data_IF_227213250978
#
_entry.id   IF_227213250978
#
_cell.length_a   1.000
_cell.length_b   1.000
_cell.length_c   1.000
_cell.angle_alpha   90.00
_cell.angle_beta   90.00
_cell.angle_gamma   90.00
#
_symmetry.space_group_name_H-M   'P 1'
#
loop_
_entity.id
_entity.type
_entity.pdbx_description
1 polymer ?
#
# COMPACT_ATOMS: atom_id res chain seq x y z
N UNK A 1 -40.96 -16.78 32.74
CA UNK A 1 -39.91 -16.39 31.44
C UNK A 1 -39.54 -14.76 31.53
N UNK A 2 -38.57 -14.52 31.30
CA UNK A 2 -38.38 -12.89 31.44
C UNK A 2 -36.85 -13.12 30.76
N UNK A 3 -36.75 -12.40 29.52
CA UNK A 3 -34.98 -12.77 28.64
C UNK A 3 -34.47 -11.68 29.76
N UNK A 4 -33.33 -11.85 30.28
CA UNK A 4 -32.62 -10.66 30.53
C UNK A 4 -31.77 -10.46 29.10
N UNK A 5 -31.52 -9.59 28.61
CA UNK A 5 -31.17 -8.88 27.58
C UNK A 5 -29.49 -8.53 27.70
N UNK A 6 -28.59 -9.13 28.02
CA UNK A 6 -27.26 -9.16 28.13
C UNK A 6 -26.48 -7.93 27.44
N UNK A 7 -26.25 -6.77 28.03
CA UNK A 7 -25.57 -5.57 27.49
C UNK A 7 -24.18 -5.76 26.39
N UNK A 8 -24.39 -5.54 24.99
CA UNK A 8 -22.99 -5.05 24.18
C UNK A 8 -22.51 -3.96 24.61
N UNK A 9 -21.98 -4.14 25.58
CA UNK A 9 -21.24 -2.16 26.34
C UNK A 9 -20.03 -2.05 25.28
N UNK A 10 -20.35 -0.62 24.56
CA UNK A 10 -19.30 -0.44 23.22
C UNK A 10 -17.81 -0.45 23.87
N UNK A 11 -17.59 -1.25 22.67
CA UNK A 11 -16.39 -1.20 22.07
C UNK A 11 -16.14 -0.08 20.96
N UNK A 12 -16.01 1.06 21.79
CA UNK A 12 -15.74 2.01 20.45
C UNK A 12 -14.14 1.81 20.29
N UNK A 13 -13.73 0.80 19.58
CA UNK A 13 -11.95 0.78 19.29
C UNK A 13 -11.41 2.29 18.75
N UNK A 14 -11.11 2.96 19.59
CA UNK A 14 -10.09 4.21 19.33
C UNK A 14 -8.97 4.20 17.85
N UNK A 15 -9.26 4.16 16.92
CA UNK A 15 -7.99 4.11 15.95
C UNK A 15 -7.06 5.61 16.10
N UNK A 16 -5.76 5.40 16.26
CA UNK A 16 -4.74 5.81 16.57
C UNK A 16 -4.05 6.21 15.39
N UNK A 17 -3.91 6.35 14.08
CA UNK A 17 -3.61 6.02 12.76
C UNK A 17 -2.70 7.10 13.21
N UNK A 18 -1.10 6.31 12.30
CA UNK A 18 0.17 6.42 12.70
C UNK A 18 0.75 8.13 12.01
N UNK A 19 1.38 8.76 12.89
CA UNK A 19 2.40 9.95 12.12
C UNK A 19 2.29 9.83 10.43
N UNK A 20 2.07 10.88 9.78
CA UNK A 20 2.67 10.61 8.18
C UNK A 20 3.96 10.14 7.98
N UNK A 21 3.93 8.78 7.54
CA UNK A 21 5.69 8.54 6.85
C UNK A 21 6.06 8.96 6.11
N UNK A 22 7.21 10.20 6.37
CA UNK A 22 8.04 11.12 5.14
C UNK A 22 8.51 10.15 4.41
N UNK A 23 8.27 10.95 3.20
CA UNK A 23 9.21 10.40 2.41
C UNK A 23 10.35 10.30 2.35
N UNK A 24 11.44 9.65 2.20
CA UNK A 24 12.60 9.65 2.33
C UNK A 24 13.19 10.85 1.44
N UNK A 25 13.62 11.96 1.91
CA UNK A 25 14.34 13.01 0.71
C UNK A 25 15.63 12.48 0.25
N UNK A 26 15.62 11.99 -0.57
CA UNK A 26 16.72 10.67 -0.73
C UNK A 26 18.33 10.85 -2.11
N UNK A 27 17.79 12.37 -2.38
CA UNK A 27 18.95 13.12 -3.01
C UNK A 27 19.69 14.36 -2.95
N UNK A 28 20.95 13.63 -1.79
CA UNK A 28 21.78 14.74 -1.79
C UNK A 28 22.63 14.74 -3.38
N UNK A 29 21.92 15.79 -3.73
CA UNK A 29 22.63 16.41 -5.30
C UNK A 29 24.24 16.94 -5.40
N UNK A 30 25.13 16.04 -5.83
CA UNK A 30 26.45 16.40 -5.54
C UNK A 30 27.12 16.43 -6.86
N UNK A 31 26.87 18.09 -7.23
CA UNK A 31 27.10 18.54 -8.24
C UNK A 31 29.01 18.52 -7.87
N UNK A 32 29.11 17.79 -9.36
CA UNK A 32 30.81 17.84 -9.38
C UNK A 32 30.76 18.83 -10.35
N UNK A 33 32.01 20.01 -9.71
CA UNK A 33 32.51 21.08 -10.66
C UNK A 33 34.16 21.58 -10.56
N UNK A 34 34.79 20.91 -11.29
CA UNK A 34 36.37 21.31 -11.24
C UNK A 34 36.67 22.91 -11.55
N UNK A 35 37.33 23.64 -11.14
CA UNK A 35 36.90 25.25 -11.19
C UNK A 35 37.73 26.12 -10.47
N UNK A 36 39.78 25.52 -9.75
CA UNK A 36 40.61 26.19 -9.89
C UNK A 36 41.05 27.78 -9.27
N UNK A 37 41.91 27.84 -8.29
CA UNK A 37 42.53 29.51 -7.82
C UNK A 37 41.96 30.47 -6.51
N UNK A 38 43.06 30.18 -5.54
CA UNK A 38 43.79 31.56 -4.66
C UNK A 38 43.12 32.27 -4.26
N UNK A 39 43.17 32.84 -3.07
CA UNK A 39 44.46 33.19 -2.66
C UNK A 39 44.98 33.70 -1.01
N UNK A 40 45.66 33.36 -0.31
CA UNK A 40 46.41 33.81 1.22
C UNK A 40 45.37 34.68 2.11
N UNK A 41 45.93 34.13 3.64
CA UNK A 41 46.44 34.77 4.51
C UNK A 41 44.71 35.08 5.52
N UNK A 42 45.13 35.39 7.13
CA UNK A 42 45.48 35.32 7.90
C UNK A 42 44.51 35.55 9.06
N UNK A 43 45.17 34.96 10.23
CA UNK A 43 46.17 34.49 11.35
C UNK A 43 45.94 34.00 12.57
N UNK A 44 46.49 33.63 13.34
CA UNK A 44 46.38 32.85 15.03
C UNK A 44 45.60 31.91 15.17
N UNK A 45 45.57 31.02 15.84
CA UNK A 45 46.67 30.55 17.06
C UNK A 45 45.55 31.19 18.82
N UNK A 46 46.02 29.63 19.91
CA UNK A 46 46.85 29.06 19.82
C UNK A 46 46.48 27.62 21.20
N UNK A 47 47.04 26.42 20.86
CA UNK A 47 47.12 25.86 21.77
C UNK A 47 46.33 24.75 21.89
N UNK A 48 46.22 23.30 21.98
CA UNK A 48 47.63 22.36 22.79
C UNK A 48 47.46 21.53 23.70
N UNK A 49 49.16 20.72 23.23
CA UNK A 49 48.78 19.11 23.29
C UNK A 49 47.57 18.27 23.43
N UNK A 50 47.75 16.75 23.00
CA UNK A 50 49.11 15.46 23.46
C UNK A 50 47.88 14.16 23.75
N UNK A 51 47.81 13.49 22.98
CA UNK A 51 49.27 13.09 22.90
C UNK A 51 49.48 11.49 21.81
N UNK A 52 50.48 11.01 21.23
CA UNK A 52 50.82 10.15 20.47
C UNK A 52 51.18 8.72 20.79
N UNK A 53 51.49 8.12 20.34
CA UNK A 53 51.45 6.59 20.37
C UNK A 53 50.42 5.46 20.51
N UNK A 54 50.82 4.08 19.58
CA UNK A 54 51.46 3.87 18.71
C UNK A 54 50.77 2.97 18.11
N UNK A 55 51.44 2.15 17.12
CA UNK A 55 51.13 0.82 16.15
C UNK A 55 51.02 -0.62 16.29
N UNK A 56 50.28 -1.61 16.06
CA UNK A 56 50.86 -2.95 16.65
C UNK A 56 49.69 -3.72 15.49
N UNK A 57 50.97 -4.43 14.47
CA UNK A 57 50.51 -5.10 13.25
C UNK A 57 50.74 -6.84 13.48
N UNK A 58 50.18 -7.14 12.05
CA UNK A 58 50.49 -8.49 11.47
C UNK A 58 50.00 -9.83 12.05
N UNK A 59 49.28 -10.09 11.46
CA UNK A 59 48.60 -11.52 10.62
C UNK A 59 49.24 -12.73 10.70
N UNK A 60 48.97 -13.50 10.37
CA UNK A 60 49.24 -15.37 10.05
C UNK A 60 48.87 -16.32 11.84
N UNK A 61 48.23 -17.74 11.27
CA UNK A 61 47.94 -18.04 10.11
C UNK A 61 47.85 -19.75 10.26
N UNK A 62 47.24 -20.10 8.99
CA UNK A 62 47.53 -21.71 8.51
C UNK A 62 46.68 -22.93 9.15
N UNK A 63 46.01 -23.53 9.13
CA UNK A 63 46.39 -24.96 8.82
C UNK A 63 45.66 -26.28 9.61
N UNK A 64 44.71 -27.14 9.63
CA UNK A 64 45.20 -27.86 9.69
C UNK A 64 43.60 -29.60 8.89
N UNK A 65 44.10 -30.56 8.73
CA UNK A 65 42.65 -31.18 7.75
C UNK A 65 42.46 -32.24 8.75
N UNK A 66 40.83 -32.84 8.21
CA UNK A 66 40.68 -33.99 8.52
C UNK A 66 38.93 -34.25 7.77
N UNK A 67 38.94 -35.15 7.53
CA UNK A 67 39.06 -36.03 6.34
C UNK A 67 37.79 -37.29 5.99
N UNK A 68 37.43 -37.20 5.07
CA UNK A 68 36.30 -38.24 4.87
C UNK A 68 35.50 -37.52 3.24
N UNK A 69 34.88 -38.68 2.30
CA UNK A 69 34.76 -40.05 2.20
C UNK A 69 34.45 -41.35 2.88
N UNK A 70 33.13 -41.83 2.89
CA UNK A 70 33.11 -42.08 1.47
C UNK A 70 31.98 -43.37 1.70
N UNK A 71 31.30 -44.30 0.97
CA UNK A 71 31.01 -43.86 -0.86
C UNK A 71 30.22 -45.11 -1.68
N UNK A 72 29.57 -44.86 -2.23
CA UNK A 72 29.17 -45.48 -3.61
C UNK A 72 28.29 -46.71 -3.37
N UNK A 73 27.79 -47.39 -4.58
CA UNK A 73 27.60 -47.08 -5.65
C UNK A 73 26.45 -47.82 -6.03
N UNK A 74 24.94 -47.56 -7.47
CA UNK A 74 24.73 -46.93 -8.77
C UNK A 74 24.80 -48.52 -9.49
N UNK A 75 23.55 -48.65 -10.41
CA UNK A 75 23.35 -49.09 -11.88
C UNK A 75 21.30 -48.69 -11.96
N UNK A 76 20.88 -48.94 -12.77
CA UNK A 76 21.16 -49.01 -14.45
C UNK A 76 20.45 -50.36 -14.46
N UNK A 77 19.94 -50.26 -15.65
CA UNK A 77 19.34 -49.41 -16.93
C UNK A 77 18.31 -50.34 -17.92
N UNK A 78 17.57 -49.85 -18.59
CA UNK A 78 16.87 -50.81 -20.24
C UNK A 78 15.31 -49.63 -20.34
N UNK A 79 15.54 -48.85 -21.14
CA UNK A 79 15.73 -48.55 -22.62
C UNK A 79 14.35 -49.51 -23.64
N UNK A 80 13.68 -49.15 -24.06
CA UNK A 80 13.23 -49.91 -25.40
C UNK A 80 13.01 -48.40 -25.95
N UNK A 81 12.53 -48.60 -27.25
CA UNK A 81 12.46 -47.44 -28.39
C UNK A 81 11.16 -47.43 -29.48
N UNK A 82 10.71 -46.84 -29.88
CA UNK A 82 9.79 -46.98 -31.38
C UNK A 82 9.61 -45.46 -31.43
N UNK A 83 9.68 -45.45 -32.92
CA UNK A 83 9.66 -44.54 -33.75
C UNK A 83 8.50 -43.95 -34.36
N UNK A 84 7.77 -43.14 -35.13
CA UNK A 84 6.48 -42.99 -36.01
C UNK A 84 5.93 -42.13 -36.40
N UNK A 85 5.88 -40.70 -37.27
CA UNK A 85 5.63 -39.92 -37.31
C UNK A 85 4.15 -39.59 -37.80
N UNK A 86 3.77 -38.17 -37.09
CA UNK A 86 2.89 -37.64 -37.96
C UNK A 86 2.63 -36.01 -37.76
N UNK A 87 2.75 -34.68 -38.79
CA UNK A 87 2.30 -33.28 -38.06
C UNK A 87 0.90 -33.37 -38.08
N UNK A 88 -0.04 -32.58 -37.07
CA UNK A 88 -1.30 -32.73 -37.12
C UNK A 88 -1.51 -31.17 -36.04
N UNK A 89 -1.15 -29.55 -36.83
CA UNK A 89 -1.81 -28.46 -35.84
C UNK A 89 -3.08 -28.14 -35.53
N UNK A 90 -3.31 -29.24 -34.12
CA UNK A 90 -4.39 -28.96 -33.86
C UNK A 90 -4.22 -27.68 -32.75
N UNK A 91 -5.64 -26.65 -33.30
CA UNK A 91 -5.10 -24.94 -32.68
C UNK A 91 -6.15 -25.20 -31.19
N UNK A 92 -5.79 -25.29 -30.08
CA UNK A 92 -5.78 -25.52 -29.09
C UNK A 92 -6.40 -24.23 -28.39
N UNK A 93 -7.25 -23.44 -28.79
CA UNK A 93 -7.75 -22.34 -28.09
C UNK A 93 -7.70 -22.55 -26.68
N UNK A 94 -7.09 -22.22 -25.63
CA UNK A 94 -6.98 -22.37 -24.41
C UNK A 94 -8.01 -21.59 -23.72
N UNK A 95 -9.55 -22.08 -23.70
CA UNK A 95 -11.04 -21.54 -22.98
C UNK A 95 -10.17 -21.05 -21.32
N UNK A 96 -10.48 -19.78 -21.91
CA UNK A 96 -10.43 -19.62 -20.32
C UNK A 96 -11.25 -19.21 -19.06
N UNK A 97 -11.09 -20.64 -18.18
CA UNK A 97 -11.69 -21.29 -17.30
C UNK A 97 -11.77 -20.27 -16.26
N UNK A 98 -13.34 -20.10 -15.47
CA UNK A 98 -13.94 -19.33 -14.45
C UNK A 98 -12.64 -19.76 -13.48
N UNK A 99 -11.63 -19.39 -13.20
CA UNK A 99 -11.40 -19.87 -12.01
C UNK A 99 -12.30 -19.18 -10.73
N UNK A 100 -12.22 -19.91 -9.93
CA UNK A 100 -13.98 -20.09 -8.56
C UNK A 100 -13.01 -18.76 -8.33
N UNK A 101 -13.36 -17.31 -8.06
CA UNK A 101 -13.16 -16.36 -7.70
C UNK A 101 -13.24 -16.93 -5.94
N UNK A 102 -12.22 -15.90 -5.37
CA UNK A 102 -12.06 -16.94 -3.36
C UNK A 102 -13.38 -15.92 -3.34
N UNK A 103 -13.55 -16.85 -1.34
CA UNK A 103 -14.86 -16.21 -0.55
C UNK A 103 -14.68 -14.69 -0.65
N UNK A 104 -15.50 -14.70 -0.62
CA UNK A 104 -15.51 -12.82 -0.21
C UNK A 104 -15.12 -12.93 1.52
N UNK A 105 -14.18 -11.66 1.48
CA UNK A 105 -13.94 -11.83 3.02
C UNK A 105 -13.88 -10.41 2.88
N UNK A 106 -14.46 -9.47 4.64
CA UNK A 106 -14.35 -8.61 4.80
C UNK A 106 -13.08 -7.78 5.04
N UNK A 107 -12.84 -6.53 4.41
CA UNK A 107 -13.69 -5.35 3.95
C UNK A 107 -14.28 -5.99 2.41
N UNK A 108 -16.25 -5.74 2.60
CA UNK A 108 -16.40 -4.76 1.12
C UNK A 108 -16.80 -3.68 1.51
N UNK A 109 -15.94 -2.90 1.24
CA UNK A 109 -16.33 -1.60 0.93
C UNK A 109 -16.99 -1.22 -0.49
N UNK A 110 -17.93 -1.59 -1.04
CA UNK A 110 -18.09 -1.87 -2.39
C UNK A 110 -20.09 -0.62 -2.05
N UNK A 111 -19.63 0.63 -2.50
CA UNK A 111 -21.07 1.27 -2.36
C UNK A 111 -22.24 1.30 -2.86
N UNK A 112 -23.06 1.14 -1.99
CA UNK A 112 -24.54 0.42 -3.44
C UNK A 112 -25.01 1.98 -4.47
N UNK A 113 -25.54 1.58 -5.00
CA UNK A 113 -25.73 2.53 -6.59
C UNK A 113 -26.80 4.00 -5.88
N UNK A 114 -28.01 3.38 -4.84
CA UNK A 114 -28.48 3.76 -3.95
C UNK A 114 -28.23 5.06 -2.91
N UNK A 115 -26.58 4.54 -2.32
CA UNK A 115 -26.44 5.38 -1.45
C UNK A 115 -26.20 6.84 -1.55
N UNK A 116 -26.43 7.52 -0.41
CA UNK A 116 -26.37 9.20 0.27
C UNK A 116 -24.82 9.40 0.73
N UNK A 117 -24.22 10.84 0.50
CA UNK A 117 -23.04 11.20 1.60
C UNK A 117 -23.14 10.67 3.08
N UNK A 118 -24.48 10.69 3.68
CA UNK A 118 -24.95 10.70 5.06
C UNK A 118 -24.78 9.23 5.40
N UNK A 119 -24.82 8.18 4.71
CA UNK A 119 -24.73 6.56 4.70
C UNK A 119 -22.93 6.76 5.49
N UNK A 120 -22.22 7.65 5.41
CA UNK A 120 -21.21 7.68 5.64
C UNK A 120 -20.66 8.28 7.19
N UNK A 121 -21.86 8.77 7.15
CA UNK A 121 -21.81 9.31 8.88
C UNK A 121 -22.18 8.18 10.25
N UNK A 122 -23.16 7.28 9.60
CA UNK A 122 -23.80 6.16 10.24
C UNK A 122 -23.16 4.61 10.40
N UNK A 123 -23.25 3.90 12.18
CA UNK A 123 -22.24 3.31 12.35
C UNK A 123 -22.84 1.86 11.73
N UNK A 124 -24.15 2.11 10.40
CA UNK A 124 -24.36 1.08 9.45
C UNK A 124 -23.61 0.97 8.14
N UNK A 125 -22.73 1.93 7.95
CA UNK A 125 -21.88 2.19 6.77
C UNK A 125 -20.86 1.10 6.60
N UNK A 126 -20.54 0.45 5.74
CA UNK A 126 -19.65 -0.59 5.43
C UNK A 126 -17.87 0.29 5.85
N UNK A 127 -17.86 1.50 6.16
CA UNK A 127 -16.39 2.12 6.65
C UNK A 127 -17.17 2.58 8.02
N UNK A 128 -15.85 2.90 8.63
CA UNK A 128 -16.19 3.42 10.04
C UNK A 128 -16.56 5.33 10.40
N UNK A 129 -17.53 5.47 10.54
CA UNK A 129 -18.24 6.61 10.25
C UNK A 129 -17.76 8.28 11.73
N UNK A 130 -16.11 7.49 11.93
CA UNK A 130 -15.76 9.08 13.00
C UNK A 130 -14.58 9.22 13.10
N UNK A 131 -13.55 8.29 12.28
CA UNK A 131 -12.34 8.09 12.80
C UNK A 131 -11.26 8.79 12.22
N UNK A 132 -11.15 9.66 11.11
CA UNK A 132 -10.08 9.81 10.44
C UNK A 132 -10.48 10.79 9.55
N UNK A 133 -10.15 12.63 10.05
CA UNK A 133 -11.00 13.50 8.95
C UNK A 133 -10.32 14.67 9.84
N UNK A 134 -10.79 16.03 9.22
CA UNK A 134 -10.25 17.33 9.97
C UNK A 134 -11.16 17.71 10.94
N UNK A 135 -10.96 18.65 11.85
CA UNK A 135 -12.08 19.15 12.91
C UNK A 135 -13.38 19.66 12.93
N UNK A 136 -14.49 19.23 12.94
CA UNK A 136 -15.56 20.26 13.27
C UNK A 136 -16.63 18.98 12.10
N UNK A 137 -15.90 18.37 10.98
CA UNK A 137 -16.66 17.89 9.58
C UNK A 137 -17.03 16.47 10.09
N UNK A 138 -18.05 16.39 9.29
CA UNK A 138 -18.55 14.85 9.11
C UNK A 138 -18.27 14.43 7.57
N UNK A 139 -18.62 13.11 7.67
CA UNK A 139 -17.65 12.24 6.47
C UNK A 139 -18.82 12.41 4.92
N UNK A 140 -20.00 13.52 5.18
CA UNK A 140 -20.87 13.86 4.22
C UNK A 140 -20.13 15.39 3.77
N UNK A 141 -19.39 15.50 4.38
CA UNK A 141 -18.62 16.99 3.98
C UNK A 141 -17.44 16.58 3.06
N UNK A 142 -17.45 15.48 2.86
CA UNK A 142 -16.24 14.49 2.39
C UNK A 142 -16.23 13.86 1.50
N UNK A 143 -17.40 13.41 1.06
CA UNK A 143 -17.67 11.82 0.59
C UNK A 143 -18.83 12.56 -0.73
N UNK A 144 -18.11 13.00 -2.14
CA UNK A 144 -18.96 13.16 -2.99
C UNK A 144 -19.74 11.39 -3.97
N UNK A 145 -20.32 11.82 -4.86
CA UNK A 145 -20.30 10.51 -5.94
C UNK A 145 -20.55 11.36 -7.10
N UNK A 146 -19.25 10.85 -7.76
CA UNK A 146 -18.64 11.60 -9.38
C UNK A 146 -19.73 10.50 -10.66
N UNK A 147 -19.72 11.36 -11.41
CA UNK A 147 -20.63 10.97 -12.62
C UNK A 147 -19.25 10.73 -13.36
N UNK A 148 -18.92 9.08 -13.36
CA UNK A 148 -18.43 8.26 -13.73
C UNK A 148 -18.66 6.81 -13.94
N UNK A 149 -17.86 6.28 -15.51
CA UNK A 149 -18.30 4.96 -15.35
C UNK A 149 -18.02 3.88 -14.60
N UNK A 150 -18.86 2.94 -14.24
CA UNK A 150 -18.26 2.12 -13.16
C UNK A 150 -17.06 1.48 -13.33
N UNK A 151 -16.11 1.06 -12.65
CA UNK A 151 -15.39 0.54 -12.15
C UNK A 151 -15.25 -1.05 -12.78
N UNK A 152 -14.15 -1.74 -13.07
CA UNK A 152 -14.61 -2.83 -13.45
C UNK A 152 -14.75 -4.31 -12.46
N UNK A 153 -14.82 -3.99 -10.73
CA UNK A 153 -15.37 -4.64 -9.92
C UNK A 153 -16.92 -4.22 -9.84
N UNK A 154 -17.29 -3.00 -9.91
CA UNK A 154 -18.69 -2.01 -9.63
C UNK A 154 -19.95 -2.81 -10.76
N UNK A 155 -19.37 -2.79 -12.11
CA UNK A 155 -20.53 -3.26 -12.78
C UNK A 155 -20.91 -4.53 -13.07
N UNK A 156 -20.71 -5.24 -12.19
CA UNK A 156 -21.77 -6.62 -11.87
C UNK A 156 -22.33 -6.60 -10.61
N UNK A 157 -22.06 -5.66 -9.59
CA UNK A 157 -22.55 -5.57 -8.47
C UNK A 157 -23.84 -4.28 -7.78
N UNK A 158 -24.23 -3.79 -8.68
CA UNK A 158 -24.69 -2.65 -9.06
C UNK A 158 -24.48 -1.55 -7.79
N UNK A 159 -23.09 -1.54 -7.58
CA UNK A 159 -22.63 -0.63 -6.95
C UNK A 159 -22.28 0.69 -7.39
N UNK A 160 -21.62 1.53 -7.13
CA UNK A 160 -20.60 2.51 -7.62
C UNK A 160 -19.34 3.15 -6.82
N UNK A 161 -18.89 4.45 -7.63
CA UNK A 161 -17.72 5.05 -7.32
C UNK A 161 -18.04 6.13 -6.31
N UNK A 162 -17.07 6.60 -5.58
CA UNK A 162 -17.47 7.89 -4.63
C UNK A 162 -15.74 8.40 -4.30
N UNK A 163 -16.17 9.87 -4.58
CA UNK A 163 -14.80 10.69 -3.99
C UNK A 163 -14.07 10.83 -2.70
N UNK A 164 -13.34 10.58 -2.19
CA UNK A 164 -12.61 11.43 -1.10
C UNK A 164 -12.32 12.20 -1.03
N UNK A 165 -12.15 13.86 -0.99
CA UNK A 165 -12.02 15.31 -0.67
C UNK A 165 -11.12 15.60 0.33
N UNK A 166 -10.72 16.48 -0.05
CA UNK A 166 -10.12 17.10 1.12
C UNK A 166 -9.96 18.88 0.74
N UNK A 167 -9.52 19.61 1.69
CA UNK A 167 -9.94 20.87 1.76
C UNK A 167 -9.48 21.74 2.48
N UNK A 168 -8.75 23.88 2.56
CA UNK A 168 -8.07 24.05 3.95
C UNK A 168 -8.62 23.22 5.18
N UNK A 169 -9.97 22.63 5.25
CA UNK A 169 -10.12 22.47 6.76
C UNK A 169 -9.86 20.47 7.22
N UNK A 170 -9.37 20.29 6.17
CA UNK A 170 -9.09 19.04 6.24
C UNK A 170 -7.93 18.55 7.05
N UNK A 171 -7.51 19.36 8.01
CA UNK A 171 -6.38 19.47 9.06
C UNK A 171 -6.07 18.25 9.72
N UNK A 172 -4.84 17.35 9.88
CA UNK A 172 -5.07 15.91 10.72
C UNK A 172 -5.09 16.53 11.93
N UNK A 173 -5.67 15.97 12.40
CA UNK A 173 -5.41 15.82 14.13
C UNK A 173 -5.22 13.99 14.59
N UNK A 174 -4.30 13.95 14.92
CA UNK A 174 -3.94 13.04 15.56
C UNK A 174 -4.75 12.60 17.14
N UNK A 175 -5.21 11.60 17.67
CA UNK A 175 -5.93 11.37 19.19
C UNK A 175 -5.31 11.44 20.00
N UNK A 176 -5.42 13.14 20.82
CA UNK A 176 -4.87 13.53 21.74
C UNK A 176 -3.24 13.90 21.42
N UNK A 177 -3.04 14.15 20.53
CA UNK A 177 -1.86 14.84 19.89
C UNK A 177 -2.77 16.60 19.40
N UNK A 178 -1.53 17.16 19.01
CA UNK A 178 -2.11 18.84 18.02
C UNK A 178 -1.92 18.38 16.53
N UNK A 179 -2.67 19.81 16.10
CA UNK A 179 -3.29 19.55 14.48
C UNK A 179 -2.07 20.04 13.83
N UNK A 180 -1.91 18.46 12.87
CA UNK A 180 -0.88 19.21 12.14
C UNK A 180 -1.36 19.90 10.68
N UNK A 181 -0.68 21.29 10.71
CA UNK A 181 -1.13 22.29 9.80
C UNK A 181 -0.88 21.84 8.34
N UNK A 182 0.35 21.15 8.26
CA UNK A 182 0.68 21.08 6.95
C UNK A 182 0.08 19.47 6.39
N UNK A 183 0.15 18.65 6.94
CA UNK A 183 -1.31 17.84 6.66
C UNK A 183 -2.81 17.64 6.41
N UNK A 184 -2.99 17.30 4.99
CA UNK A 184 -4.34 16.88 4.97
C UNK A 184 -4.57 16.04 5.03
N UNK A 185 -6.01 15.36 5.45
CA UNK A 185 -6.33 13.99 5.78
C UNK A 185 -7.55 13.38 5.67
N UNK A 186 -8.34 12.99 5.06
CA UNK A 186 -9.44 11.92 5.56
C UNK A 186 -9.46 10.41 5.22
N UNK A 187 -9.42 9.68 5.69
CA UNK A 187 -9.71 8.49 5.58
C UNK A 187 -11.09 7.50 6.23
N UNK A 188 -10.69 6.76 4.84
CA UNK A 188 -12.24 5.69 5.35
C UNK A 188 -11.54 4.15 5.78
N UNK A 189 -12.01 3.59 6.99
CA UNK A 189 -11.34 2.26 7.15
C UNK A 189 -12.65 1.84 7.22
N UNK A 190 -12.28 0.14 6.59
CA UNK A 190 -13.63 -0.36 7.56
C UNK A 190 -13.77 -1.13 8.41
N UNK A 191 -15.04 -0.95 8.34
CA UNK A 191 -16.43 -0.94 9.10
C UNK A 191 -15.67 -2.09 10.77
N UNK A 192 -15.85 -2.45 11.89
CA UNK A 192 -15.98 -3.07 13.02
C UNK A 192 -15.95 -4.39 12.54
N UNK A 193 -17.06 -4.90 11.75
CA UNK A 193 -17.32 -5.74 11.36
C UNK A 193 -15.81 -6.98 10.15
N UNK A 194 -15.24 -5.75 9.52
CA UNK A 194 -14.48 -6.55 9.07
C UNK A 194 -12.84 -7.04 9.47
N UNK A 195 -12.93 -6.71 10.80
CA UNK A 195 -12.25 -6.53 11.70
C UNK A 195 -11.96 -7.98 12.84
N UNK A 196 -13.14 -8.38 12.73
CA UNK A 196 -13.04 -9.75 13.89
C UNK A 196 -12.23 -10.53 13.43
N UNK A 197 -11.86 -11.21 14.50
CA UNK A 197 -10.63 -12.27 14.48
C UNK A 197 -9.51 -12.27 13.19
N UNK A 198 -9.41 -10.75 13.22
CA UNK A 198 -7.94 -10.52 12.13
C UNK A 198 -8.21 -11.03 10.84
N UNK A 199 -9.48 -11.52 10.69
CA UNK A 199 -9.71 -12.46 9.10
C UNK A 199 -9.17 -12.10 8.09
N UNK A 200 -8.86 -10.44 8.22
CA UNK A 200 -8.40 -9.53 6.98
C UNK A 200 -6.83 -9.63 7.00
N UNK A 201 -6.44 -9.95 7.63
CA UNK A 201 -4.37 -9.77 8.01
C UNK A 201 -4.02 -10.83 8.16
N UNK A 202 -4.75 -11.87 7.80
CA UNK A 202 -4.05 -13.28 8.08
C UNK A 202 -4.12 -14.18 6.91
N UNK A 203 -3.49 -15.34 7.38
CA UNK A 203 -3.30 -16.06 6.21
C UNK A 203 -3.16 -15.73 4.41
N UNK A 204 -3.76 -15.87 3.35
CA UNK A 204 -3.60 -15.72 2.37
C UNK A 204 -4.66 -14.62 1.59
N UNK A 205 -4.57 -13.47 1.36
CA UNK A 205 -6.02 -12.70 1.20
C UNK A 205 -5.30 -11.71 -0.15
N UNK A 206 -6.76 -11.72 -1.44
CA UNK A 206 -6.46 -10.31 -2.32
C UNK A 206 -7.22 -9.17 -1.92
N UNK A 207 -6.90 -7.84 -1.56
CA UNK A 207 -7.60 -7.00 -0.92
C UNK A 207 -7.29 -6.10 -2.68
N UNK A 208 -8.39 -5.82 -3.39
CA UNK A 208 -9.34 -5.28 -4.64
C UNK A 208 -9.83 -4.07 -4.47
N UNK A 209 -9.01 -3.15 -5.00
CA UNK A 209 -9.41 -1.56 -5.16
C UNK A 209 -9.21 -1.06 -6.64
N UNK A 210 -10.26 -0.09 -6.79
CA UNK A 210 -9.75 0.82 -7.86
C UNK A 210 -9.76 1.96 -7.95
N UNK A 211 -9.03 3.27 -8.30
CA UNK A 211 -8.42 4.32 -8.06
C UNK A 211 -9.06 5.13 -9.66
N UNK A 212 -8.80 6.17 -9.51
CA UNK A 212 -9.29 7.55 -10.67
C UNK A 212 -8.80 8.50 -9.99
N UNK A 213 -8.18 9.52 -10.93
CA UNK A 213 -8.35 11.32 -10.21
C UNK A 213 -9.41 11.59 -10.85
N UNK A 214 -9.87 12.59 -10.32
CA UNK A 214 -11.27 13.70 -10.20
C UNK A 214 -10.53 14.69 -10.66
N UNK A 215 -10.91 14.94 -12.63
CA UNK A 215 -10.24 16.30 -13.30
C UNK A 215 -10.95 17.39 -12.85
N UNK A 216 -11.99 17.19 -11.96
CA UNK A 216 -12.49 18.82 -11.32
C UNK A 216 -11.80 19.53 -9.77
N UNK A 217 -11.19 18.32 -9.55
CA UNK A 217 -10.69 18.46 -8.26
C UNK A 217 -8.84 18.09 -8.20
N UNK A 218 -7.92 17.73 -8.79
CA UNK A 218 -7.12 17.77 -9.61
C UNK A 218 -5.72 17.67 -8.34
N UNK A 219 -5.04 16.58 -7.85
CA UNK A 219 -4.05 16.53 -6.83
C UNK A 219 -2.79 17.56 -7.25
N UNK A 220 -1.86 18.28 -6.28
CA UNK A 220 -1.18 18.86 -6.45
C UNK A 220 -0.03 17.57 -6.60
N UNK A 221 0.29 17.58 -7.52
CA UNK A 221 1.45 16.40 -7.91
C UNK A 221 3.27 16.95 -7.38
N UNK A 222 3.47 18.03 -6.77
CA UNK A 222 4.46 18.60 -5.71
C UNK A 222 4.51 17.72 -4.68
N UNK A 223 3.15 17.75 -3.98
CA UNK A 223 3.31 16.79 -2.52
C UNK A 223 2.87 15.11 -2.77
N UNK A 224 3.58 14.34 -2.02
CA UNK A 224 3.20 13.29 -1.82
C UNK A 224 2.04 12.82 -1.42
N UNK A 225 1.07 11.82 -2.07
CA UNK A 225 -0.09 11.28 -1.23
C UNK A 225 -0.30 9.77 -1.44
N UNK A 226 -0.88 9.74 0.28
CA UNK A 226 -1.23 8.35 0.76
C UNK A 226 -2.49 7.91 0.63
N UNK A 227 -3.04 6.96 -0.27
CA UNK A 227 -4.02 6.48 -0.89
C UNK A 227 -4.54 5.00 -0.38
N UNK A 228 -3.62 3.90 -0.11
CA UNK A 228 -4.17 2.97 0.55
C UNK A 228 -3.11 2.04 1.41
N UNK A 229 -3.26 2.39 2.49
CA UNK A 229 -2.31 1.10 3.50
C UNK A 229 -2.73 0.41 4.03
N UNK A 230 -2.19 -0.33 4.66
CA UNK A 230 -1.78 -1.01 6.06
C UNK A 230 -1.23 -0.94 7.25
N UNK A 231 -2.23 0.05 8.10
CA UNK A 231 -1.86 0.13 9.20
C UNK A 231 -1.02 -0.69 10.30
N UNK A 232 -0.08 -0.80 11.11
CA UNK A 232 0.18 -1.77 11.96
C UNK A 232 -0.89 -1.44 13.14
N UNK A 233 -1.64 -2.99 13.90
CA UNK A 233 -2.19 -2.95 14.89
C UNK A 233 -1.88 -2.16 16.55
N UNK A 234 -0.61 -2.26 16.23
CA UNK A 234 -0.21 -0.83 17.42
C UNK A 234 0.41 0.54 17.12
N UNK A 235 0.09 0.63 15.58
CA UNK A 235 -0.15 2.17 14.83
C UNK A 235 1.35 2.20 14.77
N UNK A 236 2.42 2.45 14.62
CA UNK A 236 3.60 2.11 14.71
C UNK A 236 4.52 2.32 12.80
N UNK A 237 3.94 1.24 12.34
CA UNK A 237 4.91 1.15 10.92
C UNK A 237 3.71 0.84 9.64
N UNK A 238 3.63 0.92 8.34
CA UNK A 238 2.76 0.51 7.88
C UNK A 238 3.22 -0.53 6.67
N UNK A 239 2.66 -1.42 6.78
CA UNK A 239 3.01 -3.25 6.27
C UNK A 239 3.05 -3.14 4.66
N UNK A 240 1.83 -1.82 4.13
CA UNK A 240 2.48 -1.25 3.19
C UNK A 240 2.31 -0.28 2.64
N UNK A 241 2.19 0.38 1.28
CA UNK A 241 1.75 1.50 1.26
C UNK A 241 1.17 1.99 -0.21
N UNK A 242 0.36 2.73 -0.69
CA UNK A 242 -0.11 3.22 -2.26
C UNK A 242 0.22 4.73 -2.30
N UNK A 243 0.74 4.70 -2.91
CA UNK A 243 1.32 6.44 -3.35
C UNK A 243 1.30 7.03 -4.77
N UNK A 244 0.84 8.36 -4.74
CA UNK A 244 1.57 8.94 -6.30
C UNK A 244 1.97 10.73 -5.93
N UNK A 245 2.13 11.00 -6.82
CA UNK A 245 2.99 12.44 -6.50
C UNK A 245 4.35 12.58 -5.88
N UNK A 246 4.68 13.95 -5.50
CA UNK A 246 6.42 13.96 -4.97
C UNK A 246 7.59 13.12 -6.40
N UNK A 247 8.39 12.37 -6.01
CA UNK A 247 9.22 11.56 -6.48
C UNK A 247 8.62 10.35 -7.16
N UNK A 248 7.01 10.03 -7.37
CA UNK A 248 6.66 9.59 -8.05
C UNK A 248 5.83 9.89 -9.31
N UNK A 249 5.54 11.27 -8.82
CA UNK A 249 5.33 12.67 -9.69
C UNK A 249 3.33 11.92 -10.47
N UNK A 250 2.76 11.75 -11.33
CA UNK A 250 2.13 10.63 -12.30
C UNK A 250 1.91 9.22 -12.09
N UNK A 251 3.13 8.70 -11.84
CA UNK A 251 2.58 7.01 -11.17
C UNK A 251 1.95 7.11 -10.08
N UNK A 252 1.52 5.51 -9.89
CA UNK A 252 0.76 5.02 -8.69
C UNK A 252 1.71 4.30 -8.66
N UNK A 253 2.42 4.09 -7.36
CA UNK A 253 3.39 3.45 -6.80
C UNK A 253 2.62 2.13 -5.43
N UNK A 254 3.25 1.54 -5.42
CA UNK A 254 3.35 0.62 -4.44
C UNK A 254 4.42 0.16 -3.96
N UNK A 255 4.17 0.49 -2.52
CA UNK A 255 5.23 0.17 -1.57
C UNK A 255 5.31 -0.32 -0.43
N UNK A 256 6.61 -1.55 -0.10
CA UNK A 256 6.49 -2.36 0.95
C UNK A 256 6.74 -1.98 2.76
N UNK A 257 6.47 -2.91 2.91
CA UNK A 257 6.76 -2.48 4.71
C UNK A 257 7.53 -1.17 5.00
N UNK A 258 7.17 -0.09 5.93
CA UNK A 258 7.79 1.25 5.94
C UNK A 258 8.83 1.44 6.90
N UNK A 259 9.16 0.11 8.01
CA UNK A 259 10.41 0.22 8.58
C UNK A 259 11.57 -0.56 7.61
N UNK A 260 11.59 -0.98 6.21
CA UNK A 260 12.60 -0.51 5.53
C UNK A 260 13.21 0.72 5.25
N UNK A 261 14.41 1.05 5.36
CA UNK A 261 15.12 2.62 4.62
C UNK A 261 15.92 1.98 3.51
N UNK A 262 15.08 3.00 2.26
CA UNK A 262 14.09 3.03 2.12
C UNK A 262 13.02 2.09 2.11
N UNK A 263 11.86 2.39 2.01
CA UNK A 263 10.65 1.46 1.75
C UNK A 263 10.70 0.93 0.62
N UNK A 264 11.14 -0.34 -0.09
CA UNK A 264 10.81 -0.60 -1.39
C UNK A 264 9.69 -0.89 -1.81
N UNK A 265 9.87 -0.39 -3.45
CA UNK A 265 8.93 0.09 -4.45
C UNK A 265 8.33 -0.65 -5.00
N UNK A 266 7.72 -1.91 -5.02
CA UNK A 266 7.13 -3.66 -5.48
C UNK A 266 6.43 -3.45 -6.45
N UNK A 267 5.55 -2.04 -7.19
CA UNK A 267 5.60 -1.84 -8.50
C UNK A 267 5.21 -0.73 -8.38
N UNK A 268 4.83 0.01 -9.71
CA UNK A 268 4.32 1.15 -9.96
C UNK A 268 3.96 1.01 -11.54
N UNK A 269 3.03 2.25 -11.93
CA UNK A 269 2.19 2.49 -13.26
C UNK A 269 1.58 3.74 -13.17
N UNK A 270 1.73 5.03 -14.64
CA UNK A 270 1.22 5.59 -14.68
C UNK A 270 0.11 5.86 -13.96
N UNK A 271 -0.19 6.89 -13.78
CA UNK A 271 -1.68 6.99 -13.20
C UNK A 271 -2.64 8.01 -14.51
N UNK A 272 -3.39 7.60 -14.68
CA UNK A 272 -4.37 8.03 -15.76
C UNK A 272 -5.41 9.34 -15.47
N UNK A 273 -5.32 10.24 -16.62
CA UNK A 273 -6.78 11.49 -15.52
C UNK A 273 -7.98 11.27 -16.08
N UNK A 274 -8.60 10.03 -16.74
CA UNK A 274 -9.53 9.59 -17.13
C UNK A 274 -10.42 8.13 -16.66
N UNK A 275 -9.08 7.29 -16.41
CA UNK A 275 -9.49 5.94 -16.44
C UNK A 275 -9.60 5.42 -15.40
N UNK A 276 -10.39 4.24 -14.47
CA UNK A 276 -9.47 3.64 -13.07
C UNK A 276 -8.56 2.68 -13.52
N UNK A 277 -7.16 3.23 -12.64
CA UNK A 277 -6.53 2.09 -12.40
C UNK A 277 -6.78 1.02 -11.20
N UNK A 278 -7.41 -0.38 -11.51
CA UNK A 278 -7.80 -1.67 -11.47
C UNK A 278 -6.76 -2.18 -10.64
N UNK A 279 -6.49 -2.29 -9.40
CA UNK A 279 -5.56 -3.26 -8.61
C UNK A 279 -5.97 -4.88 -7.75
N UNK A 280 -5.72 -5.61 -7.79
CA UNK A 280 -5.90 -6.43 -6.85
C UNK A 280 -4.03 -7.06 -6.34
N UNK A 281 -4.26 -6.40 -4.81
CA UNK A 281 -2.83 -6.88 -4.20
C UNK A 281 -3.37 -8.24 -3.35
N UNK A 282 -2.13 -9.20 -3.93
CA UNK A 282 -1.95 -10.60 -2.98
C UNK A 282 -1.56 -10.55 -2.11
N UNK A 283 -1.56 -10.56 -1.10
CA UNK A 283 -0.77 -11.16 0.39
C UNK A 283 -0.59 -11.98 1.11
N UNK A 284 0.28 -12.48 0.51
CA UNK A 284 0.63 -13.60 1.63
C UNK A 284 1.41 -13.54 3.13
N UNK A 285 0.70 -13.40 4.39
CA UNK A 285 0.64 -13.21 5.49
C UNK A 285 1.76 -14.64 6.10
N UNK A 286 1.42 -15.44 5.57
CA UNK A 286 2.17 -16.58 6.37
C UNK A 286 3.36 -16.88 5.49
N UNK A 287 3.85 -16.33 4.43
CA UNK A 287 4.91 -16.29 3.44
C UNK A 287 6.02 -14.79 3.25
N UNK A 288 5.24 -14.18 3.88
CA UNK A 288 5.62 -12.41 3.78
C UNK A 288 5.94 -12.25 2.45
N UNK A 289 5.13 -12.28 1.64
CA UNK A 289 4.77 -11.70 0.03
C UNK A 289 3.61 -10.89 -0.54
N UNK A 290 4.00 -10.02 -1.30
CA UNK A 290 3.23 -9.30 -2.02
C UNK A 290 3.05 -9.79 -3.57
N UNK A 291 1.98 -10.12 -4.19
CA UNK A 291 1.74 -10.24 -5.56
C UNK A 291 0.41 -9.14 -6.33
N UNK A 292 1.43 -8.30 -7.33
CA UNK A 292 0.24 -7.30 -7.90
C UNK A 292 0.10 -7.51 -9.04
N UNK A 293 -1.57 -7.68 -8.98
CA UNK A 293 -2.28 -7.35 -10.61
C UNK A 293 -3.04 -5.94 -10.81
N UNK A 294 -2.86 -5.68 -11.99
CA UNK A 294 -3.18 -4.33 -12.48
C UNK A 294 -4.05 -4.69 -13.64
N UNK A 295 -4.66 -3.60 -14.29
CA UNK A 295 -5.41 -3.04 -15.12
C UNK A 295 -6.17 -1.72 -15.47
N UNK A 296 -6.00 -1.19 -16.45
CA UNK A 296 -6.63 0.32 -16.70
C UNK A 296 -7.94 0.21 -17.56
N UNK A 297 -8.82 1.27 -16.58
CA UNK A 297 -10.15 1.50 -17.46
C UNK A 297 -11.41 0.03 -17.22
N UNK A 298 -11.52 -0.57 -18.36
CA UNK A 298 -11.92 -1.86 -18.34
C UNK A 298 -11.45 -2.84 -18.56
N UNK A 299 -10.33 -3.14 -18.84
CA UNK A 299 -8.99 -4.46 -19.00
C UNK A 299 -9.56 -5.57 -17.37
N UNK A 300 -9.73 -6.61 -18.28
CA UNK A 300 -9.35 -7.84 -16.91
C UNK A 300 -8.20 -7.54 -16.34
N UNK A 301 -7.62 -8.23 -14.97
CA UNK A 301 -6.79 -8.04 -14.38
C UNK A 301 -5.60 -8.69 -15.02
N UNK A 302 -4.55 -8.28 -15.23
CA UNK A 302 -3.32 -8.92 -15.64
C UNK A 302 -2.69 -8.96 -14.08
N UNK A 303 -1.64 -10.52 -14.09
CA UNK A 303 -0.47 -10.41 -13.09
C UNK A 303 0.92 -9.55 -13.82
N UNK A 304 0.90 -8.60 -12.99
CA UNK A 304 2.15 -7.24 -12.96
C UNK A 304 3.74 -7.42 -12.59
N UNK A 305 3.64 -8.81 -11.09
CA UNK A 305 4.37 -9.14 -10.57
C UNK A 305 4.55 -10.44 -9.99
N UNK A 306 5.53 -11.64 -10.31
CA UNK A 306 5.76 -12.36 -9.18
C UNK A 306 5.29 -11.81 -8.16
N UNK A 307 5.23 -12.93 -7.02
CA UNK A 307 5.24 -12.97 -5.34
C UNK A 307 6.43 -12.28 -4.80
N UNK A 308 6.63 -11.26 -4.65
CA UNK A 308 7.93 -10.34 -3.61
C UNK A 308 7.97 -10.32 -2.22
N UNK A 309 9.08 -10.38 -1.87
CA UNK A 309 9.14 -10.35 -0.03
C UNK A 309 8.97 -8.64 0.18
N UNK A 310 7.96 -8.80 1.24
CA UNK A 310 7.63 -7.37 1.19
C UNK A 310 8.54 -6.50 2.50
N UNK A 311 10.06 -6.30 2.00
CA UNK A 311 10.67 -5.77 2.93
C UNK A 311 11.36 -6.75 4.31
N UNK A 312 10.86 -6.01 5.29
CA UNK A 312 10.63 -6.50 6.41
C UNK A 312 9.81 -7.68 6.80
N UNK A 313 8.28 -7.28 7.31
CA UNK A 313 7.47 -8.38 7.21
C UNK A 313 6.11 -8.28 6.71
N UNK A 314 5.13 -8.88 6.46
CA UNK A 314 3.34 -8.70 6.35
C UNK A 314 3.16 -9.72 7.98
N UNK A 315 3.74 -8.68 8.94
CA UNK A 315 3.50 -8.88 10.16
C UNK A 315 2.90 -7.31 10.85
N UNK A 316 1.83 -7.66 11.57
CA UNK A 316 1.55 -6.55 12.60
C UNK A 316 -0.13 -6.31 12.99
N UNK A 317 -1.05 -7.30 11.85
CA UNK A 317 -1.84 -7.13 12.26
C UNK A 317 -2.98 -5.89 11.54
N UNK A 318 -3.36 -4.96 12.43
CA UNK A 318 -4.04 -3.71 12.17
C UNK A 318 -4.84 -3.85 11.05
N UNK A 319 -4.91 -2.55 10.74
CA UNK A 319 -6.37 -2.12 9.56
C UNK A 319 -6.12 -1.21 8.62
N UNK A 320 -6.63 -1.61 7.56
CA UNK A 320 -6.92 -0.65 5.79
C UNK A 320 -7.20 0.63 6.32
N UNK A 321 -6.53 1.66 5.66
CA UNK A 321 -7.04 3.01 5.29
C UNK A 321 -7.24 2.77 3.72
N UNK A 322 -8.59 3.45 3.21
CA UNK A 322 -8.69 4.09 1.99
C UNK A 322 -8.34 5.51 2.12
N UNK A 323 -7.52 6.71 1.94
CA UNK A 323 -7.27 8.00 2.57
C UNK A 323 -6.88 8.65 1.31
N UNK A 324 -7.25 10.11 1.32
CA UNK A 324 -6.58 10.76 1.15
C UNK A 324 -5.90 11.73 1.14
N UNK A 325 -4.62 11.46 1.82
CA UNK A 325 -3.27 11.78 3.09
C UNK A 325 -3.03 12.89 1.85
N UNK A 326 -2.77 13.77 1.74
CA UNK A 326 -1.84 14.94 1.09
C UNK A 326 -0.43 15.17 2.24
N UNK A 327 0.44 14.56 2.05
CA UNK A 327 1.78 14.88 3.06
C UNK A 327 2.49 16.17 2.87
N UNK A 328 3.22 16.69 3.46
CA UNK A 328 3.61 18.00 3.96
C UNK A 328 5.16 17.69 2.90
N UNK A 329 5.18 19.31 2.32
CA UNK A 329 6.77 19.41 1.98
C UNK A 329 8.03 20.53 2.11
N UNK A 330 8.59 19.42 3.40
CA UNK A 330 9.35 19.92 4.13
C UNK A 330 8.36 20.47 5.05
N UNK A 331 9.03 21.68 4.99
CA UNK A 331 8.27 22.78 6.74
C UNK A 331 7.59 23.61 5.88
N UNK A 332 7.20 23.50 4.72
CA UNK A 332 6.66 24.81 4.08
C UNK A 332 4.90 24.22 4.50
N UNK A 333 4.14 24.98 4.66
CA UNK A 333 2.82 25.58 4.55
C UNK A 333 2.15 24.68 3.26
N UNK A 334 0.96 24.21 3.76
CA UNK A 334 0.20 23.83 2.45
C UNK A 334 -0.52 24.86 1.38
N UNK A 335 -0.50 25.02 0.31
CA UNK A 335 -1.45 25.69 -0.17
C UNK A 335 -2.96 25.76 0.12
N UNK A 336 -3.05 27.35 -0.18
CA UNK A 336 -4.51 28.22 0.78
C UNK A 336 -5.41 27.68 -0.66
N UNK A 337 -6.88 27.73 0.21
CA UNK A 337 -7.83 27.06 -1.05
C UNK A 337 -7.43 25.99 -1.67
N UNK A 338 -6.84 25.13 -1.51
CA UNK A 338 -7.00 23.39 -2.35
C UNK A 338 -8.22 23.22 -2.05
N UNK A 339 -8.84 22.05 -3.16
CA UNK A 339 -9.82 21.48 -3.66
C UNK A 339 -9.30 20.31 -4.30
N UNK A 340 -8.93 18.84 -3.51
CA UNK A 340 -8.25 18.26 -4.26
C UNK A 340 -9.15 16.77 -3.51
N UNK A 341 -9.37 15.42 -5.01
CA UNK A 341 -10.38 14.52 -4.26
C UNK A 341 -9.28 13.52 -5.11
N UNK A 342 -9.74 12.01 -4.82
CA UNK A 342 -10.01 10.97 -5.28
C UNK A 342 -10.93 9.78 -4.85
N UNK A 343 -11.07 9.70 -6.63
CA UNK A 343 -12.37 8.53 -6.71
C UNK A 343 -11.76 7.13 -6.52
N UNK A 344 -12.54 6.83 -5.63
CA UNK A 344 -12.70 5.18 -4.99
C UNK A 344 -13.77 4.65 -5.88
N UNK A 345 -13.17 3.18 -5.96
CA UNK A 345 -14.45 2.02 -6.86
C UNK A 345 -14.17 0.81 -6.79
N UNK A 346 -15.01 -0.30 -6.27
CA UNK A 346 -14.87 -1.42 -6.38
C UNK A 346 -13.51 -2.04 -5.58
N UNK A 347 -13.92 -1.79 -3.76
CA UNK A 347 -13.16 -1.75 -2.95
C UNK A 347 -13.76 -3.42 -2.09
N UNK A 348 -13.10 -4.63 -1.92
CA UNK A 348 -12.87 -5.55 -1.54
C UNK A 348 -12.31 -6.45 -1.11
N UNK A 349 -12.24 -7.62 -0.64
CA UNK A 349 -11.46 -8.41 -0.30
C UNK A 349 -12.09 -10.01 -0.48
N UNK A 350 -11.02 -10.84 -1.03
CA UNK A 350 -11.22 -12.58 -1.07
C UNK A 350 -10.03 -13.37 -0.46
N UNK A 351 -10.61 -14.23 0.43
CA UNK A 351 -9.95 -15.31 0.73
C UNK A 351 -9.24 -16.05 -0.70
N UNK A 352 -7.81 -15.68 -0.90
CA UNK A 352 -7.01 -16.39 -1.82
C UNK A 352 -6.04 -17.56 -1.43
N UNK A 353 -6.22 -18.16 -0.24
CA UNK A 353 -5.51 -19.24 0.57
C UNK A 353 -5.78 -20.32 -0.43
N UNK A 354 -7.03 -20.47 -1.28
CA UNK A 354 -7.49 -22.05 -2.41
C UNK A 354 -6.43 -21.07 -3.68
N UNK A 355 -5.13 -20.01 -3.48
CA UNK A 355 -4.73 -19.48 -4.66
C UNK A 355 -5.25 -18.65 -5.63
N UNK A 356 -6.69 -19.03 -5.86
CA UNK A 356 -7.35 -18.26 -6.70
C UNK A 356 -7.63 -16.75 -6.25
N UNK A 357 -7.26 -16.03 -7.54
CA UNK A 357 -7.46 -14.49 -7.23
C UNK A 357 -9.09 -13.94 -8.60
N UNK A 358 -9.91 -13.21 -7.98
CA UNK A 358 -10.74 -12.78 -8.99
C UNK A 358 -10.14 -11.55 -10.13
N UNK A 359 -10.81 -11.61 -11.64
CA UNK A 359 -9.52 -11.09 -12.37
C UNK A 359 -10.75 -9.91 -12.95
N UNK A 360 -12.05 -10.61 -12.67
CA UNK A 360 -13.39 -10.06 -13.50
C UNK A 360 -14.85 -10.33 -12.78
#
# INVERSE_FOLDING_TARGET
MKHSLFTLVSLLAASVAATPVAASNGIGLAIRGDGQQANKAAAGGNGGAGSAENQGDQANGKDKKNKSKGAKDANKAGAGAGAGAAAGAANSTAGAGKAAAGALVLPDGRIKADAVPEDFNVLASVFKSAVVKGDGLVFSDLIDFPQVDASLFDKAGNTKAFAINIDDKSIFIPQGGEAQSNTRRADLLPSIRSQLNNVAVTGVRTLHFSVQREAAKPLNETHDYQMVSLESGDFSFHQFDVRTGADNGNEIAIFGNSKATPPAKLFSTPFGDADFENFAMKLDFDANTVQVFHSTGQDALKQVTEPVANGTDLAGLGEYHFALQKNPVGDAPQPAGIKEALIYAGIFMEDSTGGTVTLQ
#
